data_IF_578316647505
#
_entry.id   IF_578316647505
#
_cell.length_a   1.000
_cell.length_b   1.000
_cell.length_c   1.000
_cell.angle_alpha   90.00
_cell.angle_beta   90.00
_cell.angle_gamma   90.00
#
_symmetry.space_group_name_H-M   'P 1'
#
loop_
_entity.id
_entity.type
_entity.pdbx_description
1 polymer ?
#
# COMPACT_ATOMS: atom_id res chain seq x y z
N UNK A 1 56.58 -16.90 -39.18
CA UNK A 1 55.87 -16.62 -38.35
C UNK A 1 55.45 -17.12 -36.99
N UNK A 2 56.54 -16.38 -35.48
CA UNK A 2 56.45 -17.38 -34.46
C UNK A 2 55.06 -16.62 -33.67
N UNK A 3 54.78 -17.65 -32.75
CA UNK A 3 53.31 -17.69 -32.36
C UNK A 3 53.81 -17.01 -30.72
N UNK A 4 52.99 -16.16 -30.24
CA UNK A 4 53.93 -15.75 -28.95
C UNK A 4 52.48 -16.73 -27.79
N UNK A 5 53.39 -16.86 -26.36
CA UNK A 5 52.80 -17.39 -25.69
C UNK A 5 52.32 -17.15 -25.13
N UNK A 6 51.02 -17.77 -24.38
CA UNK A 6 49.46 -17.07 -23.10
C UNK A 6 50.41 -16.95 -21.74
N UNK A 7 49.95 -15.83 -20.93
CA UNK A 7 50.39 -15.57 -19.85
C UNK A 7 49.16 -16.81 -19.29
N UNK A 8 50.08 -17.19 -17.58
CA UNK A 8 48.90 -18.27 -17.17
C UNK A 8 48.61 -17.28 -16.07
N UNK A 9 47.25 -17.69 -15.11
CA UNK A 9 46.21 -17.16 -14.68
C UNK A 9 47.08 -16.66 -13.12
N UNK A 10 47.09 -15.35 -12.54
CA UNK A 10 47.38 -15.30 -11.27
C UNK A 10 46.31 -15.96 -10.31
N UNK A 11 46.73 -16.69 -9.05
CA UNK A 11 46.19 -16.43 -7.97
C UNK A 11 46.69 -15.31 -6.95
N UNK A 12 45.38 -15.86 -5.81
CA UNK A 12 45.71 -14.75 -4.83
C UNK A 12 45.61 -12.90 -4.88
N UNK A 13 44.43 -12.03 -4.43
CA UNK A 13 44.47 -11.96 -2.66
C UNK A 13 43.08 -11.70 -2.80
N UNK A 14 42.84 -11.75 -1.71
CA UNK A 14 41.56 -12.26 -0.77
C UNK A 14 40.88 -10.59 -0.89
N UNK A 15 39.71 -10.93 -1.34
CA UNK A 15 38.34 -9.18 -0.98
C UNK A 15 37.84 -9.84 0.19
N UNK A 16 38.01 -9.31 1.55
CA UNK A 16 37.31 -9.83 2.34
C UNK A 16 35.79 -8.89 2.02
N UNK A 17 34.46 -9.79 2.19
CA UNK A 17 33.78 -9.29 1.87
C UNK A 17 32.86 -8.09 2.91
N UNK A 18 32.44 -6.56 2.19
CA UNK A 18 31.97 -6.06 3.20
C UNK A 18 31.27 -5.95 3.68
N UNK A 19 31.19 -5.91 4.69
CA UNK A 19 30.40 -6.30 6.25
C UNK A 19 28.91 -5.30 5.67
N UNK A 20 27.82 -6.49 6.20
CA UNK A 20 26.98 -5.73 5.81
C UNK A 20 26.19 -4.80 7.18
N UNK A 21 26.70 -3.67 6.57
CA UNK A 21 25.97 -2.65 7.45
C UNK A 21 24.78 -2.62 5.91
N UNK A 22 23.99 -3.16 6.67
CA UNK A 22 22.50 -3.01 6.60
C UNK A 22 22.15 -1.49 6.60
N UNK A 23 22.43 -0.76 5.28
CA UNK A 23 22.07 0.50 4.99
C UNK A 23 20.04 0.33 5.62
N UNK A 24 20.32 0.41 7.00
CA UNK A 24 18.99 0.89 7.63
C UNK A 24 18.58 2.68 7.00
N UNK A 25 18.00 2.21 5.39
CA UNK A 25 17.29 3.08 5.18
C UNK A 25 16.54 4.09 5.67
N UNK A 26 16.89 4.60 6.14
CA UNK A 26 15.80 5.55 7.06
C UNK A 26 14.37 5.54 6.35
N UNK A 27 13.45 5.63 7.27
CA UNK A 27 12.12 5.43 6.69
C UNK A 27 11.77 5.89 5.64
N UNK A 28 11.44 6.04 4.76
CA UNK A 28 10.60 7.84 3.69
C UNK A 28 9.65 8.28 4.95
N UNK A 29 10.11 9.85 4.51
CA UNK A 29 9.41 10.78 5.43
C UNK A 29 7.50 10.42 5.42
N UNK A 30 7.28 10.17 4.36
CA UNK A 30 5.61 9.24 4.35
C UNK A 30 5.58 8.16 4.95
N UNK A 31 6.32 7.03 5.24
CA UNK A 31 5.73 5.67 5.82
C UNK A 31 6.39 6.26 7.22
N UNK A 32 7.15 6.98 7.72
CA UNK A 32 7.25 7.71 9.17
C UNK A 32 6.22 8.19 9.45
N UNK A 33 5.90 9.55 8.74
CA UNK A 33 4.25 9.90 9.11
C UNK A 33 2.84 9.34 9.24
N UNK A 34 2.88 8.48 8.55
CA UNK A 34 2.00 7.16 8.41
C UNK A 34 2.19 6.22 9.53
N UNK A 35 3.17 5.89 10.02
CA UNK A 35 3.80 5.12 11.33
C UNK A 35 3.00 5.61 12.59
N UNK A 36 4.14 7.12 12.66
CA UNK A 36 3.13 7.47 13.81
C UNK A 36 1.53 8.15 14.06
N UNK A 37 0.80 8.14 13.20
CA UNK A 37 -0.34 8.74 12.83
C UNK A 37 -1.22 7.65 13.74
N UNK A 38 -1.85 8.94 14.58
CA UNK A 38 -3.21 7.93 15.71
C UNK A 38 -4.43 8.38 15.58
N UNK A 39 -5.05 7.21 15.86
CA UNK A 39 -6.62 7.50 15.89
C UNK A 39 -7.19 7.96 17.22
N UNK A 40 -7.30 9.09 17.16
CA UNK A 40 -8.27 9.73 18.45
C UNK A 40 -9.90 9.05 18.73
N UNK A 41 -9.75 9.62 20.11
CA UNK A 41 -11.04 8.34 20.90
C UNK A 41 -12.30 9.06 20.54
N UNK A 42 -13.15 8.86 19.81
CA UNK A 42 -14.08 9.22 18.62
C UNK A 42 -14.28 9.19 17.22
N UNK A 43 -13.05 8.97 16.46
CA UNK A 43 -13.02 9.20 15.18
C UNK A 43 -13.31 7.23 14.53
N UNK A 44 -13.69 6.45 15.49
CA UNK A 44 -13.65 5.15 15.36
C UNK A 44 -15.61 5.19 14.86
N UNK A 45 -16.24 6.61 15.05
CA UNK A 45 -17.29 7.00 14.39
C UNK A 45 -16.88 8.10 13.40
N UNK A 46 -16.46 8.06 12.51
CA UNK A 46 -16.18 9.05 11.21
C UNK A 46 -14.75 8.83 10.67
N UNK A 47 -15.39 8.19 9.49
CA UNK A 47 -14.48 7.35 8.67
C UNK A 47 -14.19 8.33 7.67
N UNK A 48 -14.59 9.45 7.60
CA UNK A 48 -14.35 10.42 6.45
C UNK A 48 -13.11 10.98 7.26
N UNK A 49 -13.18 11.44 8.49
CA UNK A 49 -12.13 12.52 9.20
C UNK A 49 -10.79 11.50 9.10
N UNK A 50 -11.78 10.14 9.59
CA UNK A 50 -10.12 9.12 9.47
C UNK A 50 -9.06 9.36 7.93
N UNK A 51 -10.36 8.97 7.23
CA UNK A 51 -9.33 8.95 5.39
C UNK A 51 -9.01 10.32 5.32
N UNK A 52 -9.21 11.50 5.60
CA UNK A 52 -8.45 12.81 5.54
C UNK A 52 -7.27 13.28 6.45
N UNK A 53 -6.95 12.39 7.01
CA UNK A 53 -5.91 12.34 8.05
C UNK A 53 -4.43 11.67 7.85
N UNK A 54 -5.26 10.54 6.60
CA UNK A 54 -4.41 9.07 6.30
C UNK A 54 -3.96 10.43 5.03
N UNK A 55 -4.70 10.79 4.57
CA UNK A 55 -4.33 11.52 3.30
C UNK A 55 -3.36 12.66 3.25
N UNK A 56 -3.14 13.62 4.69
CA UNK A 56 -2.99 14.69 5.24
C UNK A 56 -1.50 14.08 5.46
N UNK A 57 -1.56 12.95 6.03
CA UNK A 57 -0.08 12.60 6.63
C UNK A 57 0.36 11.35 5.41
N UNK A 58 0.31 10.89 5.06
CA UNK A 58 0.19 10.11 3.55
C UNK A 58 0.63 10.70 2.02
N UNK A 59 0.49 12.31 2.53
CA UNK A 59 0.01 13.24 1.30
C UNK A 59 -0.62 12.83 0.05
N UNK A 60 -1.51 12.22 0.64
CA UNK A 60 -2.33 11.67 -1.07
C UNK A 60 -3.40 12.72 -1.24
N UNK A 61 -3.27 12.91 -2.13
CA UNK A 61 -5.08 13.64 -2.69
C UNK A 61 -6.18 13.03 -2.19
N UNK A 62 -6.58 12.04 -2.07
CA UNK A 62 -7.49 11.54 -1.66
C UNK A 62 -7.24 10.16 -1.42
N UNK A 63 -8.36 9.48 -0.81
CA UNK A 63 -8.49 8.11 -0.11
C UNK A 63 -9.95 7.29 -0.01
N UNK A 64 -10.01 5.95 -0.71
CA UNK A 64 -11.07 5.56 -0.61
C UNK A 64 -11.42 4.05 0.11
N UNK A 65 -12.17 4.16 1.37
CA UNK A 65 -12.35 2.25 1.45
C UNK A 65 -13.71 2.03 0.71
N UNK A 66 -13.90 0.84 0.15
CA UNK A 66 -14.56 0.12 -0.92
C UNK A 66 -14.93 -1.34 -0.32
N UNK A 67 -15.85 -2.01 -0.51
CA UNK A 67 -15.91 -3.04 -0.29
C UNK A 67 -15.69 -3.64 -1.72
N UNK A 68 -15.67 -5.59 -1.69
CA UNK A 68 -15.54 -6.64 -2.63
C UNK A 68 -16.30 -6.33 -3.65
N UNK A 69 -17.74 -6.24 -3.56
CA UNK A 69 -18.95 -5.51 -4.25
C UNK A 69 -18.96 -4.31 -4.79
N UNK A 70 -17.98 -3.74 -4.44
CA UNK A 70 -17.87 -2.03 -5.58
C UNK A 70 -18.29 -0.90 -4.79
N UNK A 71 -18.95 -1.03 -3.41
CA UNK A 71 -19.40 -0.10 -2.91
C UNK A 71 -18.57 0.46 -2.27
N UNK A 72 -18.79 1.96 -2.38
CA UNK A 72 -18.16 2.93 -1.83
C UNK A 72 -18.82 2.79 0.09
N UNK A 73 -17.49 2.94 0.56
CA UNK A 73 -18.06 2.56 2.77
C UNK A 73 -17.44 4.11 2.67
N UNK A 74 -16.44 4.47 2.33
CA UNK A 74 -15.99 5.98 3.51
C UNK A 74 -14.95 6.51 1.62
N UNK A 75 -15.23 7.58 1.77
CA UNK A 75 -13.53 8.72 1.40
C UNK A 75 -13.10 9.74 2.06
N UNK A 76 -11.89 10.03 1.29
CA UNK A 76 -11.88 11.42 2.17
C UNK A 76 -11.96 12.67 1.55
N UNK A 77 -12.84 13.46 2.49
CA UNK A 77 -13.38 14.64 1.98
C UNK A 77 -12.76 15.78 0.51
N UNK A 78 -12.18 15.03 -0.01
CA UNK A 78 -11.53 15.52 -1.51
C UNK A 78 -11.80 14.59 -2.52
N UNK A 79 -12.19 13.12 -2.49
CA UNK A 79 -12.19 12.35 -3.20
C UNK A 79 -13.87 12.41 -4.13
N UNK A 80 -13.13 12.61 -5.76
CA UNK A 80 -14.62 12.61 -6.50
C UNK A 80 -14.75 11.05 -7.05
N UNK A 81 -16.38 11.11 -7.66
CA UNK A 81 -16.20 9.90 -8.28
C UNK A 81 -15.98 8.33 -7.74
N UNK A 82 -16.52 8.64 -6.35
CA UNK A 82 -15.96 7.40 -5.50
C UNK A 82 -16.55 6.38 -5.50
N UNK A 83 -18.01 5.99 -6.48
CA UNK A 83 -18.56 4.96 -6.76
C UNK A 83 -18.30 4.30 -7.87
N UNK A 84 -18.08 5.17 -9.08
CA UNK A 84 -17.66 4.48 -9.96
C UNK A 84 -15.90 4.00 -9.84
N UNK A 85 -15.46 4.23 -9.04
CA UNK A 85 -14.42 4.06 -8.24
C UNK A 85 -14.05 2.80 -8.14
N UNK A 86 -14.95 2.98 -7.00
CA UNK A 86 -15.48 1.55 -6.11
C UNK A 86 -15.73 0.18 -7.05
N UNK A 87 -16.54 0.65 -8.08
CA UNK A 87 -16.73 -0.73 -8.49
C UNK A 87 -16.30 -0.92 -10.03
N UNK A 88 -14.97 -0.22 -10.48
CA UNK A 88 -13.82 -0.11 -11.17
C UNK A 88 -12.67 -1.03 -10.86
N UNK A 89 -12.86 -1.01 -9.32
CA UNK A 89 -11.54 -1.47 -8.68
C UNK A 89 -12.23 -3.16 -8.38
N UNK A 90 -13.61 -3.21 -8.10
CA UNK A 90 -13.78 -4.49 -7.32
C UNK A 90 -13.73 -5.29 -9.06
N UNK A 91 -14.29 -4.87 -10.18
CA UNK A 91 -14.17 -5.78 -11.64
C UNK A 91 -12.30 -5.89 -11.78
N UNK A 92 -11.65 -4.78 -11.52
CA UNK A 92 -10.08 -4.95 -11.18
C UNK A 92 -9.63 -6.01 -10.38
N UNK A 93 -10.44 -6.23 -9.68
CA UNK A 93 -9.59 -7.23 -8.59
C UNK A 93 -10.13 -8.84 -8.89
N UNK A 94 -11.14 -8.72 -9.15
CA UNK A 94 -11.97 -10.09 -9.49
C UNK A 94 -11.16 -10.59 -11.11
N UNK A 95 -10.76 -9.72 -11.99
CA UNK A 95 -9.91 -10.13 -13.29
C UNK A 95 -8.65 -10.79 -12.48
N UNK A 96 -8.27 -10.10 -11.40
CA UNK A 96 -6.34 -10.14 -11.24
C UNK A 96 -7.04 -11.36 -10.87
N UNK A 97 -7.72 -11.96 -9.69
CA UNK A 97 -7.79 -12.89 -9.41
C UNK A 97 -7.96 -14.55 -10.00
N UNK A 98 -8.57 -13.94 -11.07
CA UNK A 98 -8.62 -14.80 -12.25
C UNK A 98 -7.70 -15.28 -12.98
N UNK A 99 -6.80 -14.16 -13.21
CA UNK A 99 -5.51 -14.41 -13.64
C UNK A 99 -4.35 -15.12 -12.62
N UNK A 100 -4.39 -14.59 -11.60
CA UNK A 100 -3.18 -15.59 -10.37
C UNK A 100 -4.12 -16.87 -10.13
N UNK A 101 -4.86 -16.95 -11.08
CA UNK A 101 -5.24 -18.98 -11.04
C UNK A 101 -4.10 -19.69 -11.30
N UNK A 102 -2.65 -19.32 -11.67
CA UNK A 102 -1.70 -20.35 -12.28
C UNK A 102 -0.45 -20.60 -11.01
N UNK A 103 -0.67 -19.75 -9.55
CA UNK A 103 0.35 -20.48 -8.88
C UNK A 103 -0.16 -19.94 -7.53
N UNK A 104 -1.77 -20.09 -7.50
CA UNK A 104 -1.98 -19.86 -6.07
C UNK A 104 -2.29 -18.95 -5.28
N UNK A 105 -1.73 -17.59 -5.51
CA UNK A 105 -1.48 -16.30 -4.52
C UNK A 105 -2.15 -15.05 -5.36
N UNK A 106 -3.51 -14.83 -4.56
CA UNK A 106 -4.12 -13.87 -5.03
C UNK A 106 -3.33 -12.79 -4.53
N UNK A 107 -3.28 -11.48 -5.52
CA UNK A 107 -2.32 -10.38 -5.05
C UNK A 107 -3.06 -9.53 -3.55
N UNK A 108 -2.85 -8.79 -2.68
CA UNK A 108 -2.79 -8.25 -1.98
C UNK A 108 -2.35 -6.55 -2.39
N UNK A 109 -2.12 -5.95 -2.80
CA UNK A 109 -2.03 -4.76 -3.18
C UNK A 109 -1.79 -4.58 -5.03
N UNK A 110 -2.24 -3.73 -6.00
CA UNK A 110 -1.75 -3.05 -7.14
C UNK A 110 -1.77 -1.76 -7.18
N UNK A 111 -1.01 -1.22 -8.00
CA UNK A 111 -0.14 0.02 -8.15
C UNK A 111 -0.80 0.61 -9.67
N UNK A 112 -1.97 1.41 -9.73
CA UNK A 112 -2.02 1.70 -11.42
C UNK A 112 -1.03 3.29 -11.37
N UNK A 113 -0.63 3.81 -12.53
CA UNK A 113 0.14 4.95 -13.07
C UNK A 113 -0.70 5.27 -14.26
N UNK A 114 -1.09 6.99 -14.16
CA UNK A 114 -1.83 7.23 -15.21
C UNK A 114 -0.83 8.04 -15.79
N UNK A 115 -1.20 8.59 -16.98
CA UNK A 115 -0.92 9.57 -18.23
C UNK A 115 0.02 10.45 -17.86
N UNK A 116 -0.24 11.14 -16.79
CA UNK A 116 -0.10 12.48 -15.64
C UNK A 116 1.16 12.14 -14.60
N UNK A 117 1.25 10.38 -14.80
CA UNK A 117 2.56 10.08 -13.65
C UNK A 117 1.78 10.31 -12.35
N UNK A 118 0.11 10.35 -12.18
CA UNK A 118 -0.51 10.22 -10.71
C UNK A 118 -0.33 8.61 -10.27
N UNK A 119 -0.35 8.22 -9.63
CA UNK A 119 -0.55 7.24 -8.63
C UNK A 119 -1.63 6.75 -8.33
N UNK A 120 -2.17 5.34 -8.63
CA UNK A 120 -3.42 5.25 -7.38
C UNK A 120 -2.79 3.87 -7.13
N UNK A 121 -3.12 3.27 -5.90
CA UNK A 121 -2.58 2.70 -4.93
C UNK A 121 -3.63 2.16 -4.05
N UNK A 122 -4.07 0.91 -4.41
CA UNK A 122 -5.01 -0.16 -3.99
C UNK A 122 -4.17 -1.21 -3.19
N UNK A 123 -5.06 -1.19 -1.72
CA UNK A 123 -4.41 -2.22 -0.77
C UNK A 123 -5.84 -3.38 -0.60
N UNK A 124 -6.07 -4.59 -0.53
CA UNK A 124 -6.97 -5.26 -0.27
C UNK A 124 -6.77 -6.22 1.14
N UNK A 125 -7.64 -5.71 2.00
CA UNK A 125 -7.79 -6.67 3.22
C UNK A 125 -8.58 -7.74 3.62
N UNK A 126 -8.42 -8.20 4.66
CA UNK A 126 -9.74 -8.93 5.25
C UNK A 126 -10.44 -8.67 6.70
N UNK A 127 -11.42 -7.71 6.68
CA UNK A 127 -12.14 -7.68 8.06
C UNK A 127 -13.03 -8.41 7.88
N UNK A 128 -13.57 -9.26 9.19
CA UNK A 128 -14.32 -10.04 9.48
C UNK A 128 -15.20 -11.29 8.28
N UNK A 129 -13.93 -11.71 7.42
CA UNK A 129 -14.54 -12.16 6.15
C UNK A 129 -14.92 -11.27 5.21
N UNK A 130 -14.82 -10.51 5.33
CA UNK A 130 -15.37 -9.51 4.15
C UNK A 130 -13.90 -8.82 3.50
N UNK A 131 -13.94 -8.72 1.97
CA UNK A 131 -12.27 -8.56 1.49
C UNK A 131 -12.78 -6.95 1.71
N UNK A 132 -12.04 -6.10 1.79
CA UNK A 132 -12.14 -4.35 1.81
C UNK A 132 -10.74 -4.18 0.56
N UNK A 133 -11.19 -2.87 0.05
CA UNK A 133 -10.05 -2.01 -0.62
C UNK A 133 -9.99 -0.71 0.11
N UNK A 134 -8.64 -1.10 0.00
CA UNK A 134 -8.28 0.71 1.00
C UNK A 134 -7.13 1.55 -0.36
N UNK A 135 -7.80 2.62 -0.49
CA UNK A 135 -7.19 3.00 -2.00
C UNK A 135 -7.32 4.30 -2.31
N UNK A 136 -5.76 4.50 -2.62
CA UNK A 136 -5.22 6.07 -2.22
C UNK A 136 -4.84 6.52 -3.57
N UNK A 137 -4.69 8.01 -3.95
CA UNK A 137 -4.34 8.61 -5.23
C UNK A 137 -3.19 9.68 -4.65
N UNK A 138 -2.44 9.76 -5.43
CA UNK A 138 -1.26 10.72 -5.11
C UNK A 138 -0.27 10.86 -6.51
N UNK A 139 -0.14 12.54 -6.01
CA UNK A 139 0.69 12.77 -7.53
C UNK A 139 2.47 12.71 -7.25
N UNK A 140 2.58 12.40 -6.21
CA UNK A 140 4.30 11.98 -5.81
C UNK A 140 4.20 10.33 -6.18
N UNK A 141 5.08 10.44 -6.70
CA UNK A 141 5.67 8.80 -7.20
C UNK A 141 6.35 8.03 -6.67
N UNK A 142 6.53 8.77 -4.89
CA UNK A 142 7.69 7.83 -4.03
C UNK A 142 6.65 6.89 -3.16
N UNK A 143 5.29 6.89 -3.27
CA UNK A 143 4.12 6.15 -2.52
C UNK A 143 4.65 4.67 -2.72
N UNK A 144 4.76 3.85 -1.97
CA UNK A 144 5.19 2.85 -2.09
C UNK A 144 3.78 1.41 -1.71
N UNK A 145 3.50 0.51 -1.87
CA UNK A 145 2.37 -0.66 -1.02
C UNK A 145 3.14 -0.17 0.62
N UNK A 146 3.87 -0.87 0.93
CA UNK A 146 4.17 -0.72 2.04
C UNK A 146 4.31 0.36 3.22
N UNK A 147 3.60 1.72 2.81
CA UNK A 147 3.15 2.85 2.98
C UNK A 147 1.13 2.53 3.41
N UNK A 148 0.85 1.82 2.79
CA UNK A 148 -0.44 1.17 3.04
C UNK A 148 -0.51 0.48 4.46
N UNK A 149 0.41 -0.39 3.92
CA UNK A 149 0.21 -1.34 5.47
C UNK A 149 1.18 -1.29 6.22
N UNK A 150 1.05 0.63 6.68
CA UNK A 150 1.35 0.95 8.13
C UNK A 150 -0.25 1.25 8.05
N UNK A 151 -0.91 1.70 7.49
CA UNK A 151 -2.34 2.30 7.47
C UNK A 151 -3.52 1.64 8.01
N UNK A 152 -3.56 0.16 7.41
CA UNK A 152 -4.41 -0.66 7.12
C UNK A 152 -4.86 -0.80 8.92
N UNK A 153 -4.00 -1.43 9.65
CA UNK A 153 -4.25 -1.87 10.74
C UNK A 153 -5.11 -0.62 11.37
N UNK A 154 -4.85 0.10 11.23
CA UNK A 154 -5.72 1.32 11.74
C UNK A 154 -6.91 1.88 11.87
N UNK A 155 -7.04 1.55 10.15
CA UNK A 155 -8.23 1.16 9.37
C UNK A 155 -9.10 0.02 9.89
N UNK A 156 -8.70 -1.27 10.06
CA UNK A 156 -9.30 -2.36 10.71
C UNK A 156 -9.61 -1.65 12.35
N UNK A 157 -8.67 -1.14 13.04
CA UNK A 157 -9.08 -0.47 14.82
C UNK A 157 -10.32 -0.01 14.55
N UNK A 158 -10.29 1.31 13.31
CA UNK A 158 -11.54 2.30 13.55
C UNK A 158 -12.96 1.40 12.89
N UNK A 159 -12.73 0.23 12.31
CA UNK A 159 -13.96 -0.48 11.90
C UNK A 159 -14.30 -1.36 12.96
N UNK A 160 -13.48 -1.98 13.74
CA UNK A 160 -13.94 -2.47 14.82
C UNK A 160 -15.21 -1.91 16.06
N UNK A 161 -16.38 -2.36 15.80
CA UNK A 161 -17.41 -2.11 17.62
C UNK A 161 -16.65 -1.83 18.55
N UNK A 162 -16.62 -0.90 18.98
CA UNK A 162 -16.09 -0.42 20.71
C UNK A 162 -16.65 -1.65 21.64
N UNK A 163 -16.33 -2.16 22.37
CA UNK A 163 -16.66 -2.95 23.42
C UNK A 163 -18.13 -2.80 24.01
N UNK A 164 -18.75 -3.96 23.49
CA UNK A 164 -20.19 -3.65 24.13
C UNK A 164 -19.98 -3.29 25.58
N UNK A 165 -21.21 -2.12 26.01
CA UNK A 165 -21.54 -1.48 26.94
C UNK A 165 -22.03 -2.58 28.40
N UNK A 166 -20.87 -3.30 29.03
CA UNK A 166 -21.54 -4.33 30.39
C UNK A 166 -22.43 -3.31 30.88
N UNK A 167 -23.21 -4.96 30.14
CA UNK A 167 -25.10 -4.46 31.01
C UNK A 167 -25.50 -5.09 31.72
#
# INVERSE_FOLDING_TARGET
MAGKPLPAPRKDEGETPPTAAESAAEPDPISRDLAIFKIGHGERRDLTQLLDRVCSAGRFESALLSSEEGFSLAASSGAGDTDDLAASLARLAFAIDQAANKEGQAPTAFLIRDARDDLMLCRMFQLRGQRLFFTTRSRNSRTTSWDLDTVVPKIEEALEPGPAPDT
#
